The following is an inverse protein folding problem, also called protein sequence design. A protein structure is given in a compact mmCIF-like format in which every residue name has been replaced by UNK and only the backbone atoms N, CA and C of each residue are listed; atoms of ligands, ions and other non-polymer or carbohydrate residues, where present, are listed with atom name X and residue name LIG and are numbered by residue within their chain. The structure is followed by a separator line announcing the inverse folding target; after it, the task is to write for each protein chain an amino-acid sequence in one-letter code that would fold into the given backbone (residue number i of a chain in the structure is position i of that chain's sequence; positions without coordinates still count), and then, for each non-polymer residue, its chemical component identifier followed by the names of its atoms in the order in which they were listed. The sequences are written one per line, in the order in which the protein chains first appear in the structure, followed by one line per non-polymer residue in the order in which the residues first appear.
data_IF_475153432374
#
_entry.id   IF_475153432374
#
_cell.length_a   1.000
_cell.length_b   1.000
_cell.length_c   1.000
_cell.angle_alpha   90.00
_cell.angle_beta   90.00
_cell.angle_gamma   90.00
#
_symmetry.space_group_name_H-M   'P 1'
#
loop_
_entity.id
_entity.type
_entity.pdbx_description
1 polymer ?
#
# COMPACT_ATOMS: atom_id res chain seq x y z
N UNK A 1 20.88 9.03 16.19
CA UNK A 1 19.61 8.07 16.29
C UNK A 1 19.87 7.15 16.40
N UNK A 2 19.22 6.25 17.26
CA UNK A 2 19.16 5.19 18.12
C UNK A 2 18.14 4.22 17.75
N UNK A 3 17.81 2.94 17.33
CA UNK A 3 17.56 2.21 17.59
C UNK A 3 16.80 0.88 18.59
N UNK A 4 16.08 0.63 18.94
CA UNK A 4 15.84 -0.54 20.27
C UNK A 4 14.81 -1.27 19.63
N UNK A 5 15.25 -2.61 20.43
CA UNK A 5 13.80 -3.63 20.47
C UNK A 5 12.87 -3.20 21.00
N UNK A 6 11.44 -3.43 20.91
CA UNK A 6 10.61 -3.72 21.91
C UNK A 6 10.08 -5.02 21.91
N UNK A 7 10.29 -5.80 22.80
CA UNK A 7 9.95 -7.43 22.42
C UNK A 7 8.34 -7.27 22.19
N UNK A 8 7.76 -6.85 22.79
CA UNK A 8 6.15 -6.89 22.57
C UNK A 8 5.95 -6.79 20.88
N UNK A 9 6.39 -5.82 20.29
CA UNK A 9 6.37 -5.49 18.89
C UNK A 9 6.82 -6.88 17.97
N UNK A 10 8.31 -7.78 18.82
CA UNK A 10 8.41 -8.69 17.89
C UNK A 10 7.49 -10.00 18.29
N UNK A 11 6.94 -9.82 19.08
CA UNK A 11 5.90 -10.95 19.49
C UNK A 11 5.07 -10.88 18.68
N UNK A 12 4.56 -9.66 18.14
CA UNK A 12 3.13 -9.38 17.43
C UNK A 12 3.46 -9.50 15.99
N UNK A 13 4.70 -9.40 15.58
CA UNK A 13 5.23 -9.34 14.36
C UNK A 13 4.48 -10.83 13.84
N UNK A 14 5.07 -11.42 14.91
CA UNK A 14 5.42 -13.46 14.42
C UNK A 14 3.70 -14.44 14.77
N UNK A 15 2.94 -13.63 15.74
CA UNK A 15 1.11 -13.72 16.26
C UNK A 15 0.71 -13.82 14.91
N UNK A 16 0.03 -14.89 14.71
CA UNK A 16 -0.54 -15.21 12.88
C UNK A 16 -1.96 -14.15 13.09
N UNK A 17 -2.27 -14.13 13.79
CA UNK A 17 -3.64 -12.72 14.24
C UNK A 17 -3.70 -11.63 14.48
N UNK A 18 -2.17 -11.43 14.40
CA UNK A 18 -1.60 -9.38 14.62
C UNK A 18 -1.04 -9.78 13.17
N UNK A 19 0.24 -10.17 12.92
CA UNK A 19 1.40 -9.95 11.85
C UNK A 19 1.60 -8.62 11.87
N UNK A 20 1.58 -7.30 12.73
CA UNK A 20 2.13 -6.22 13.23
C UNK A 20 3.28 -6.04 12.52
N UNK A 21 3.43 -4.84 12.06
CA UNK A 21 4.85 -4.37 11.36
C UNK A 21 5.19 -2.72 12.20
N UNK A 22 4.87 -2.61 13.85
CA UNK A 22 5.05 -1.94 14.20
C UNK A 22 6.35 -0.95 14.75
N UNK A 23 6.23 0.24 14.56
CA UNK A 23 7.08 1.17 14.42
C UNK A 23 7.06 2.62 15.57
N UNK A 24 7.61 2.75 16.76
CA UNK A 24 7.35 4.33 17.37
C UNK A 24 9.21 5.04 17.16
N UNK A 25 8.12 6.42 16.43
CA UNK A 25 9.51 7.48 16.46
C UNK A 25 9.19 8.14 17.56
N UNK A 26 9.86 8.61 18.35
CA UNK A 26 10.48 9.74 19.24
C UNK A 26 11.62 10.82 18.80
N UNK A 27 11.26 11.95 18.97
CA UNK A 27 11.95 13.24 18.63
C UNK A 27 12.47 13.97 20.15
N UNK A 28 13.91 14.35 20.46
CA UNK A 28 14.35 14.91 21.38
C UNK A 28 15.13 16.07 20.55
N UNK A 29 14.79 17.25 21.23
CA UNK A 29 15.19 18.05 20.90
C UNK A 29 17.10 18.90 21.91
N UNK A 30 17.74 19.55 21.18
CA UNK A 30 18.89 19.98 21.60
C UNK A 30 18.35 20.85 22.80
N UNK A 31 17.41 21.44 23.26
CA UNK A 31 17.05 21.94 24.23
C UNK A 31 16.46 21.35 25.83
N UNK A 32 16.37 19.93 25.41
CA UNK A 32 16.02 18.60 26.20
C UNK A 32 14.41 18.87 25.98
N UNK A 33 13.57 19.28 25.39
CA UNK A 33 12.38 18.94 24.65
C UNK A 33 12.00 18.02 24.24
N UNK A 34 10.76 17.00 23.70
CA UNK A 34 10.69 15.80 23.61
C UNK A 34 9.40 16.29 22.97
N UNK A 35 8.81 15.90 21.71
CA UNK A 35 7.84 15.39 21.03
C UNK A 35 7.14 13.46 21.49
N UNK A 36 5.95 13.64 21.82
CA UNK A 36 5.56 12.22 22.04
C UNK A 36 5.65 11.41 20.85
N UNK A 37 5.72 10.11 21.37
CA UNK A 37 6.28 9.10 20.77
C UNK A 37 4.88 9.02 19.67
N UNK A 38 5.09 8.74 18.48
CA UNK A 38 4.15 8.11 17.01
C UNK A 38 4.76 6.65 17.20
N UNK A 39 3.45 5.89 17.17
CA UNK A 39 3.58 4.60 17.23
C UNK A 39 2.59 4.18 16.42
N UNK A 40 2.82 3.68 14.80
CA UNK A 40 2.13 3.39 13.62
C UNK A 40 2.50 1.23 13.89
N UNK A 41 1.01 0.66 14.33
CA UNK A 41 1.51 -0.59 14.40
C UNK A 41 0.81 -1.25 13.45
N UNK A 42 0.05 -0.92 12.64
CA UNK A 42 0.33 -1.48 11.15
C UNK A 42 0.08 -0.16 10.07
N UNK A 43 1.30 -0.83 8.74
CA UNK A 43 1.42 0.04 7.71
C UNK A 43 0.03 0.45 7.22
N UNK A 44 0.09 0.98 6.12
CA UNK A 44 -1.13 1.45 5.26
C UNK A 44 -1.36 0.20 4.19
N UNK A 45 -0.44 -0.73 3.78
CA UNK A 45 -0.57 -1.70 2.91
C UNK A 45 -1.26 -3.28 3.36
N UNK A 46 -1.12 -2.59 4.92
CA UNK A 46 -1.34 -4.13 5.84
C UNK A 46 -3.09 -4.61 5.38
N UNK A 47 -3.64 -5.32 5.76
CA UNK A 47 -4.62 -5.90 5.98
C UNK A 47 -5.72 -5.53 6.59
N UNK A 48 -5.38 -5.37 7.53
CA UNK A 48 -6.19 -4.45 8.81
C UNK A 48 -6.59 -2.85 8.56
N UNK A 49 -5.63 -2.55 7.46
CA UNK A 49 -6.46 -1.17 6.87
C UNK A 49 -6.61 -0.72 5.57
N UNK A 50 -7.45 -2.03 5.02
CA UNK A 50 -7.79 -2.21 3.50
C UNK A 50 -8.79 -0.59 2.91
N UNK A 51 -9.67 -0.52 4.09
CA UNK A 51 -10.46 0.37 4.16
C UNK A 51 -9.73 2.09 3.69
N UNK A 52 -8.72 2.09 3.91
CA UNK A 52 -8.02 3.15 3.85
C UNK A 52 -7.17 2.95 2.65
N UNK A 53 -6.59 2.17 2.73
CA UNK A 53 -5.06 1.68 2.03
C UNK A 53 -5.70 1.65 0.13
N UNK A 54 -7.11 1.08 -0.05
CA UNK A 54 -7.58 0.51 -1.56
C UNK A 54 -7.72 1.75 -2.19
N UNK A 55 -8.49 2.88 -1.41
CA UNK A 55 -8.73 4.17 -2.36
C UNK A 55 -7.02 4.98 -2.76
N UNK A 56 -6.13 4.96 -1.84
CA UNK A 56 -5.01 5.45 -2.49
C UNK A 56 -4.47 4.25 -3.23
N UNK A 57 -4.00 2.96 -3.08
CA UNK A 57 -4.01 2.18 -3.98
C UNK A 57 -4.35 2.27 -5.84
N UNK A 58 -5.60 2.67 -5.63
CA UNK A 58 -6.10 3.10 -7.04
C UNK A 58 -5.65 4.00 -7.85
N UNK A 59 -5.27 5.52 -6.54
CA UNK A 59 -4.96 6.53 -6.68
C UNK A 59 -2.99 6.33 -7.32
N UNK A 60 -2.82 5.67 -7.11
CA UNK A 60 -1.29 4.72 -6.94
C UNK A 60 -1.17 4.63 -8.28
N UNK A 61 -2.34 3.49 -8.92
CA UNK A 61 -2.10 2.50 -9.89
C UNK A 61 -2.45 3.60 -11.40
N UNK A 62 -3.64 4.52 -11.17
CA UNK A 62 -3.79 5.70 -12.22
C UNK A 62 -2.63 6.84 -12.12
N UNK A 63 -1.83 6.59 -11.33
CA UNK A 63 -0.79 7.82 -11.45
C UNK A 63 0.59 7.37 -12.10
N UNK A 64 0.25 6.05 -12.01
CA UNK A 64 1.52 4.99 -12.82
C UNK A 64 0.68 4.68 -14.32
N UNK A 65 -0.19 4.53 -14.51
CA UNK A 65 -0.57 4.04 -15.91
C UNK A 65 -0.68 5.94 -16.55
N UNK A 66 -1.38 6.35 -16.12
CA UNK A 66 -0.46 7.72 -16.85
C UNK A 66 0.55 8.33 -17.29
N UNK A 67 2.05 7.70 -16.58
CA UNK A 67 3.31 7.79 -16.97
C UNK A 67 3.53 7.17 -18.48
N UNK A 68 2.90 6.18 -18.47
CA UNK A 68 3.02 5.14 -19.76
C UNK A 68 2.14 4.92 -20.81
N UNK A 69 0.95 5.26 -20.62
CA UNK A 69 -0.18 5.04 -21.67
C UNK A 69 -1.15 6.54 -21.94
N UNK A 70 -1.49 6.40 -23.10
CA UNK A 70 -2.29 7.70 -23.73
C UNK A 70 -3.98 7.45 -23.01
N UNK A 71 -4.32 8.35 -22.97
CA UNK A 71 -5.67 8.80 -21.90
C UNK A 71 -7.05 7.28 -22.12
N UNK A 72 -6.75 7.04 -23.70
CA UNK A 72 -7.74 6.09 -24.08
C UNK A 72 -7.31 4.79 -23.57
N UNK A 73 -5.97 4.41 -23.50
CA UNK A 73 -5.40 3.20 -23.24
C UNK A 73 -5.61 3.15 -21.76
N UNK A 74 -5.07 4.17 -20.73
CA UNK A 74 -5.78 4.22 -19.40
C UNK A 74 -6.99 3.53 -18.86
N UNK A 75 -8.03 4.05 -19.61
CA UNK A 75 -9.22 4.20 -19.09
C UNK A 75 -10.01 3.07 -19.49
N UNK A 76 -9.28 2.09 -20.74
CA UNK A 76 -9.48 0.92 -21.31
C UNK A 76 -8.75 -0.25 -20.12
N UNK A 77 -7.43 0.06 -19.53
CA UNK A 77 -6.72 -0.81 -18.06
C UNK A 77 -7.58 -0.80 -17.24
N UNK A 78 -7.82 0.26 -17.09
CA UNK A 78 -8.91 0.54 -15.56
C UNK A 78 -10.05 -0.07 -15.57
N UNK A 79 -11.01 0.11 -16.87
CA UNK A 79 -12.22 -0.51 -16.60
C UNK A 79 -12.08 -1.97 -16.63
N UNK A 80 -11.18 -2.82 -17.19
CA UNK A 80 -10.29 -3.65 -17.16
C UNK A 80 -10.38 -4.32 -15.94
N UNK A 81 -9.34 -3.57 -15.38
CA UNK A 81 -8.88 -3.89 -13.99
C UNK A 81 -10.00 -4.25 -12.62
N UNK A 82 -11.03 -2.65 -12.57
CA UNK A 82 -11.98 -2.39 -11.87
C UNK A 82 -13.19 -3.36 -11.34
N UNK A 83 -12.90 -3.95 -12.17
CA UNK A 83 -14.18 -5.07 -12.76
C UNK A 83 -13.75 -6.43 -12.09
N UNK A 84 -13.78 -7.03 -10.91
CA UNK A 84 -13.21 -8.24 -10.66
C UNK A 84 -13.72 -9.45 -11.16
N UNK A 85 -14.95 -9.85 -11.27
CA UNK A 85 -16.01 -10.28 -12.11
C UNK A 85 -15.35 -10.12 -13.96
N UNK A 86 -15.72 -9.26 -14.50
CA UNK A 86 -15.19 -9.34 -15.69
C UNK A 86 -13.39 -9.30 -15.66
N UNK A 87 -12.71 -9.47 -15.05
CA UNK A 87 -11.12 -9.76 -14.85
C UNK A 87 -11.34 -11.04 -15.03
N UNK A 88 -12.08 -11.44 -13.69
CA UNK A 88 -11.99 -13.04 -13.59
C UNK A 88 -12.13 -14.18 -15.16
N UNK A 89 -12.81 -13.22 -15.91
CA UNK A 89 -13.55 -14.14 -17.35
C UNK A 89 -13.13 -13.79 -18.34
N UNK A 90 -11.63 -12.33 -18.24
CA UNK A 90 -10.92 -12.55 -19.36
C UNK A 90 -9.92 -13.31 -19.97
N UNK A 91 -9.84 -13.56 -20.94
CA UNK A 91 -8.45 -14.11 -21.46
C UNK A 91 -7.16 -13.56 -20.95
N UNK A 92 -6.30 -14.69 -20.53
CA UNK A 92 -5.04 -13.51 -20.18
C UNK A 92 -4.33 -13.16 -21.27
N UNK A 93 -4.47 -13.70 -22.16
CA UNK A 93 -4.06 -12.65 -23.60
C UNK A 93 -4.34 -11.47 -23.44
N UNK A 94 -5.81 -11.31 -23.62
CA UNK A 94 -6.20 -10.27 -23.75
C UNK A 94 -6.17 -9.43 -23.21
N UNK A 95 -5.95 -9.27 -21.95
CA UNK A 95 -5.64 -8.64 -20.56
C UNK A 95 -4.49 -7.90 -20.78
N UNK A 96 -3.25 -8.90 -21.06
CA UNK A 96 -2.05 -8.40 -21.76
C UNK A 96 -1.84 -7.62 -22.87
N UNK A 97 -2.45 -7.81 -23.63
CA UNK A 97 -2.16 -7.34 -24.51
C UNK A 97 -3.01 -5.20 -24.04
N UNK A 98 -3.66 -5.24 -23.12
CA UNK A 98 -3.88 -3.78 -23.46
C UNK A 98 -2.95 -3.18 -22.91
N UNK A 99 -1.56 -3.73 -22.34
CA UNK A 99 -0.15 -3.34 -22.02
C UNK A 99 0.37 -2.92 -23.11
N UNK A 100 0.05 -3.78 -24.25
CA UNK A 100 0.90 -3.10 -25.55
C UNK A 100 0.94 -1.63 -26.03
N UNK A 101 1.72 -0.97 -26.25
CA UNK A 101 2.39 -0.09 -26.87
C UNK A 101 1.71 0.54 -28.06
N UNK A 102 0.20 1.04 -28.53
CA UNK A 102 -0.19 1.72 -29.39
C UNK A 102 0.93 2.36 -30.53
#
# INVERSE_FOLDING_TARGET
MACHEDPRLSADYLDPDKRSIANGLSVRFTDGSELPEVLVEYPLGHARRREEGIPLLMDKFRRHLAHRFPTVQQQRILAASLDPVALAAMPVTDYVALYLPG
#
